data_IF_788969784086
#
_entry.id   IF_788969784086
#
_cell.length_a   1.000
_cell.length_b   1.000
_cell.length_c   1.000
_cell.angle_alpha   90.00
_cell.angle_beta   90.00
_cell.angle_gamma   90.00
#
_symmetry.space_group_name_H-M   'P 1'
#
loop_
_entity.id
_entity.type
_entity.pdbx_description
1 polymer ?
#
# COMPACT_ATOMS: atom_id res chain seq x y z
N UNK A 1 75.52 5.21 21.20
CA UNK A 1 75.05 6.37 20.81
C UNK A 1 73.24 6.19 21.04
N UNK A 2 72.83 7.26 21.15
CA UNK A 2 71.31 7.68 20.98
C UNK A 2 70.52 7.32 19.36
N UNK A 3 69.52 6.80 19.18
CA UNK A 3 68.48 7.85 18.06
C UNK A 3 67.72 6.48 18.23
N UNK A 4 66.50 6.55 18.82
CA UNK A 4 65.46 6.99 18.14
C UNK A 4 64.26 6.25 17.22
N UNK A 5 62.96 5.65 17.51
CA UNK A 5 61.60 6.04 16.90
C UNK A 5 61.16 5.19 15.75
N UNK A 6 60.17 4.32 15.92
CA UNK A 6 58.27 4.79 16.21
C UNK A 6 57.97 4.18 16.72
N UNK A 7 57.04 4.18 17.35
CA UNK A 7 55.73 3.63 17.87
C UNK A 7 54.99 3.36 16.62
N UNK A 8 54.43 2.40 16.20
CA UNK A 8 53.07 2.53 15.07
C UNK A 8 52.06 2.68 15.52
N UNK A 9 51.51 3.83 16.40
CA UNK A 9 50.36 3.88 16.59
C UNK A 9 49.22 3.94 15.45
N UNK A 10 48.54 2.55 15.45
CA UNK A 10 47.79 2.21 14.58
C UNK A 10 46.36 3.63 15.12
N UNK A 11 45.73 4.43 14.47
CA UNK A 11 45.06 5.35 14.21
C UNK A 11 43.59 4.53 13.59
N UNK A 12 42.49 3.71 14.15
CA UNK A 12 41.42 3.17 13.75
C UNK A 12 40.84 4.74 13.64
N UNK A 13 40.94 5.18 11.92
CA UNK A 13 39.76 6.52 12.22
C UNK A 13 38.32 5.82 11.62
N UNK A 14 37.72 5.98 12.84
CA UNK A 14 36.07 5.90 12.69
C UNK A 14 35.84 6.84 11.68
N UNK A 15 35.78 6.64 10.75
CA UNK A 15 34.62 7.24 9.66
C UNK A 15 33.37 7.26 10.22
N UNK A 16 32.70 8.33 10.74
CA UNK A 16 31.52 8.25 11.66
C UNK A 16 30.70 8.71 10.48
N UNK A 17 30.06 7.77 9.62
CA UNK A 17 29.10 8.08 8.73
C UNK A 17 28.28 8.87 9.53
N UNK A 18 27.54 9.75 9.25
CA UNK A 18 25.90 10.98 9.84
C UNK A 18 25.64 9.33 10.08
N UNK A 19 24.92 9.44 11.37
CA UNK A 19 23.87 8.72 11.69
C UNK A 19 22.60 9.39 11.02
N UNK A 20 22.32 8.92 9.89
CA UNK A 20 20.65 9.80 9.60
C UNK A 20 19.72 9.04 10.39
N UNK A 21 19.19 9.55 11.78
CA UNK A 21 18.26 9.80 12.37
C UNK A 21 17.09 8.86 12.06
N UNK A 22 16.13 8.08 11.89
CA UNK A 22 15.86 6.73 11.10
C UNK A 22 14.58 7.89 10.47
N UNK A 23 14.60 8.15 9.46
CA UNK A 23 13.90 8.66 8.19
C UNK A 23 12.97 7.56 8.27
N UNK A 24 11.98 6.99 7.81
CA UNK A 24 10.71 6.36 7.21
C UNK A 24 11.38 5.58 6.42
N UNK A 25 11.48 4.05 6.00
CA UNK A 25 12.54 3.51 5.68
C UNK A 25 12.03 3.67 4.30
N UNK A 26 11.05 4.24 4.03
CA UNK A 26 10.01 3.56 2.58
C UNK A 26 9.98 5.10 1.82
N UNK A 27 10.43 4.73 0.14
CA UNK A 27 10.33 6.31 -0.81
C UNK A 27 9.08 7.06 -0.79
N UNK A 28 9.12 7.71 -0.41
CA UNK A 28 7.63 8.32 -1.15
C UNK A 28 7.34 8.39 -2.55
N UNK A 29 6.41 7.16 -2.78
CA UNK A 29 5.27 7.00 -3.51
C UNK A 29 4.09 6.91 -3.39
N UNK A 30 3.06 7.37 -4.49
CA UNK A 30 2.05 6.82 -4.73
C UNK A 30 1.48 5.68 -4.79
N UNK A 31 0.60 5.12 -4.36
CA UNK A 31 0.19 3.81 -4.13
C UNK A 31 -1.12 3.22 -5.47
N UNK A 32 -2.29 4.34 -5.34
CA UNK A 32 -3.70 3.95 -6.44
C UNK A 32 -4.09 5.73 -6.20
N UNK A 33 -4.53 5.82 -7.61
CA UNK A 33 -5.08 7.16 -7.76
C UNK A 33 -6.77 6.63 -8.20
N UNK A 34 -7.34 7.66 -7.68
CA UNK A 34 -9.36 7.42 -7.65
C UNK A 34 -10.22 9.04 -8.00
N UNK A 35 -10.78 8.78 -8.86
CA UNK A 35 -11.98 9.91 -9.23
C UNK A 35 -13.16 10.43 -8.20
N UNK A 36 -12.77 11.24 -7.98
CA UNK A 36 -14.43 11.77 -7.59
C UNK A 36 -15.32 12.64 -8.02
N UNK A 37 -16.57 13.05 -7.73
CA UNK A 37 -17.43 13.80 -8.14
C UNK A 37 -16.31 15.22 -8.72
N UNK A 38 -16.63 15.57 -9.61
CA UNK A 38 -16.71 17.20 -10.28
C UNK A 38 -15.32 17.08 -10.76
N UNK A 39 -14.42 15.66 -10.77
CA UNK A 39 -13.21 15.76 -11.54
C UNK A 39 -11.93 16.36 -10.32
N UNK A 40 -12.37 15.69 -9.10
CA UNK A 40 -11.29 15.96 -7.74
C UNK A 40 -10.79 14.17 -7.56
N UNK A 41 -9.91 14.07 -7.28
CA UNK A 41 -8.95 13.08 -7.36
C UNK A 41 -8.49 12.82 -5.63
N UNK A 42 -8.84 11.65 -5.35
CA UNK A 42 -7.69 11.07 -4.21
C UNK A 42 -7.14 9.70 -4.21
N UNK A 43 -5.53 9.97 -3.87
CA UNK A 43 -5.04 9.36 -4.06
C UNK A 43 -4.48 8.59 -2.82
N UNK A 44 -3.96 7.15 -2.93
CA UNK A 44 -3.22 6.46 -1.47
C UNK A 44 -1.68 7.19 -1.61
N UNK A 45 -1.07 6.83 -0.53
CA UNK A 45 0.53 7.24 -0.78
C UNK A 45 1.12 6.79 0.24
N UNK A 46 2.47 6.42 -0.03
CA UNK A 46 3.21 5.79 1.01
C UNK A 46 3.31 6.22 3.22
N UNK A 47 2.55 7.54 2.68
CA UNK A 47 2.91 8.39 3.89
C UNK A 47 1.19 8.89 4.67
N UNK A 48 0.11 8.97 3.49
CA UNK A 48 -1.00 9.36 3.84
C UNK A 48 -1.79 9.10 2.52
N UNK A 49 -2.88 10.46 2.56
CA UNK A 49 -3.83 10.71 0.89
C UNK A 49 -3.16 12.01 0.68
N UNK A 50 -3.52 11.84 -0.45
CA UNK A 50 -3.44 12.98 -1.09
C UNK A 50 -4.48 13.28 -1.85
N UNK A 51 -5.03 14.44 -1.95
CA UNK A 51 -6.22 15.27 -2.62
C UNK A 51 -6.26 16.24 -3.71
N UNK A 52 -6.98 16.03 -5.15
CA UNK A 52 -6.81 17.13 -5.49
C UNK A 52 -8.20 17.18 -5.70
N UNK A 53 -8.73 18.90 -5.12
CA UNK A 53 -9.75 19.76 -4.92
C UNK A 53 -9.76 20.90 -5.87
N UNK A 54 -10.38 21.10 -6.37
CA UNK A 54 -11.13 22.36 -7.49
C UNK A 54 -9.74 22.60 -8.19
N UNK A 55 -8.72 21.44 -8.73
CA UNK A 55 -7.48 21.63 -9.08
C UNK A 55 -6.04 22.14 -8.37
N UNK A 56 -6.41 22.41 -6.69
CA UNK A 56 -5.57 22.14 -5.98
C UNK A 56 -5.04 21.26 -5.46
N UNK A 57 -3.89 20.67 -5.13
CA UNK A 57 -3.51 19.66 -4.22
C UNK A 57 -3.39 19.76 -2.95
N UNK A 58 -3.46 18.55 -2.14
CA UNK A 58 -2.68 19.22 -0.83
C UNK A 58 -2.74 17.58 0.51
N UNK A 59 -2.16 17.65 1.21
CA UNK A 59 -2.10 16.42 1.88
C UNK A 59 -3.40 15.92 2.97
N UNK A 60 -3.07 15.03 3.09
CA UNK A 60 -3.72 13.94 4.47
C UNK A 60 -2.77 13.38 4.86
N UNK A 61 -2.53 12.82 6.01
CA UNK A 61 -1.51 12.39 7.31
C UNK A 61 -2.29 10.68 7.71
N UNK A 62 -1.47 9.91 7.17
CA UNK A 62 -1.58 8.47 7.38
C UNK A 62 -2.12 8.07 9.07
N UNK A 63 -1.29 8.92 9.89
CA UNK A 63 -1.47 9.27 11.45
C UNK A 63 -3.30 9.26 11.76
N UNK A 64 -4.15 9.91 11.08
CA UNK A 64 -5.26 10.39 11.09
C UNK A 64 -6.26 9.66 11.18
N UNK A 65 -5.65 8.34 10.43
CA UNK A 65 -6.67 7.04 10.35
C UNK A 65 -5.91 5.94 10.65
N UNK A 66 -4.88 6.09 11.52
CA UNK A 66 -4.34 4.79 12.08
C UNK A 66 -3.78 4.06 11.54
N UNK A 67 -2.65 5.03 10.47
CA UNK A 67 -1.83 3.80 9.25
C UNK A 67 -0.51 4.45 9.99
N UNK A 68 0.58 3.28 10.30
CA UNK A 68 1.89 3.37 10.19
C UNK A 68 2.57 3.43 9.01
N UNK A 69 2.78 4.75 8.48
CA UNK A 69 3.01 5.34 7.26
C UNK A 69 4.80 3.79 7.08
N UNK A 70 5.67 3.53 7.99
CA UNK A 70 6.52 2.86 8.03
C UNK A 70 6.59 1.37 7.58
N UNK A 71 5.48 0.92 7.61
CA UNK A 71 4.92 -0.78 7.20
C UNK A 71 3.45 -1.04 6.70
N UNK A 72 2.99 0.41 6.51
CA UNK A 72 2.03 -0.02 5.93
C UNK A 72 1.28 0.40 4.66
N UNK A 73 0.98 -0.05 3.73
CA UNK A 73 -0.01 1.12 2.79
C UNK A 73 -1.24 0.72 3.00
N UNK A 74 -2.02 1.89 2.68
CA UNK A 74 -3.36 1.51 3.00
C UNK A 74 -4.39 1.19 2.10
N UNK A 75 -4.82 0.11 1.65
CA UNK A 75 -5.51 0.22 0.54
C UNK A 75 -6.59 0.60 0.27
N UNK A 76 -7.10 2.00 -0.56
CA UNK A 76 -8.27 2.72 -1.09
C UNK A 76 -9.05 2.38 -1.85
N UNK A 77 -10.41 2.12 -1.86
CA UNK A 77 -11.52 1.89 -2.61
C UNK A 77 -12.22 3.02 -2.30
N UNK A 78 -13.55 3.49 -3.41
CA UNK A 78 -14.56 5.00 -3.26
C UNK A 78 -15.65 4.10 -3.56
N UNK A 79 -17.05 4.20 -2.68
CA UNK A 79 -18.19 4.12 -2.94
C UNK A 79 -18.69 4.59 -3.93
N UNK A 80 -19.92 4.28 -4.58
CA UNK A 80 -20.97 4.63 -5.66
C UNK A 80 -21.35 6.26 -4.76
N UNK A 81 -20.93 6.55 -3.80
CA UNK A 81 -21.18 8.22 -2.89
C UNK A 81 -20.13 8.90 -3.07
N UNK A 82 -18.73 8.59 -3.15
CA UNK A 82 -17.73 8.77 -3.04
C UNK A 82 -17.00 8.92 -1.71
N UNK A 83 -17.60 8.07 -0.80
CA UNK A 83 -16.92 7.16 0.36
C UNK A 83 -15.29 7.07 0.18
N UNK A 84 -14.83 7.20 0.95
CA UNK A 84 -13.51 6.61 0.76
C UNK A 84 -13.10 5.40 2.00
N UNK A 85 -13.10 4.29 1.70
CA UNK A 85 -12.61 3.40 2.24
C UNK A 85 -11.80 2.46 2.64
N UNK A 86 -11.01 2.73 3.57
CA UNK A 86 -9.48 2.07 3.45
C UNK A 86 -9.12 1.30 4.37
N UNK A 87 -8.67 0.13 4.07
CA UNK A 87 -8.33 -0.75 4.81
C UNK A 87 -6.43 -1.06 5.26
N UNK A 88 -6.86 -1.42 6.60
CA UNK A 88 -5.15 -1.15 7.57
C UNK A 88 -5.49 -2.31 8.25
N UNK A 89 -4.31 -2.26 9.05
CA UNK A 89 -3.83 -3.22 9.73
C UNK A 89 -4.59 -3.35 11.14
N UNK A 90 -4.83 -1.71 11.29
CA UNK A 90 -5.83 -1.61 12.34
C UNK A 90 -7.67 -1.30 12.13
N UNK A 91 -7.79 -2.34 11.12
CA UNK A 91 -9.12 -2.81 10.78
C UNK A 91 -9.05 -1.95 9.67
N UNK A 92 -10.96 -1.59 9.23
CA UNK A 92 -11.59 -0.27 8.04
C UNK A 92 -11.75 1.04 8.68
N UNK A 93 -11.53 2.00 7.87
CA UNK A 93 -11.81 3.35 8.05
C UNK A 93 -12.87 4.13 6.94
N UNK A 94 -13.46 4.70 7.59
CA UNK A 94 -14.55 5.33 6.15
C UNK A 94 -14.20 6.84 6.21
N UNK A 95 -14.34 7.88 4.88
CA UNK A 95 -14.66 8.94 5.14
C UNK A 95 -15.10 9.74 4.19
N UNK A 96 -15.54 10.88 4.18
CA UNK A 96 -15.84 11.48 3.32
C UNK A 96 -15.78 13.00 2.50
N UNK A 97 -14.90 13.45 3.60
CA UNK A 97 -14.21 14.58 3.48
C UNK A 97 -12.76 14.33 3.75
N UNK A 98 -12.19 13.20 3.78
CA UNK A 98 -10.90 13.44 4.06
C UNK A 98 -10.16 13.92 5.35
N UNK A 99 -10.55 14.29 6.03
CA UNK A 99 -10.60 14.71 7.47
C UNK A 99 -11.44 14.50 8.99
N UNK A 100 -12.38 13.87 8.66
CA UNK A 100 -13.03 12.63 9.66
C UNK A 100 -13.13 11.28 9.23
N UNK A 101 -12.42 10.42 10.12
CA UNK A 101 -12.59 9.02 9.86
C UNK A 101 -13.51 8.43 10.88
N UNK A 102 -14.39 7.25 10.33
CA UNK A 102 -15.26 6.67 11.16
C UNK A 102 -14.56 5.45 11.13
N UNK A 103 -14.42 4.49 11.98
CA UNK A 103 -13.72 3.08 12.23
C UNK A 103 -14.95 2.19 11.70
N UNK A 104 -14.63 1.43 11.09
CA UNK A 104 -15.32 0.13 10.99
C UNK A 104 -16.05 -0.42 12.30
N UNK A 105 -17.65 -1.11 11.81
CA UNK A 105 -17.48 -1.80 13.24
C UNK A 105 -17.26 -2.79 13.29
N UNK A 106 -17.14 -3.34 14.89
CA UNK A 106 -16.81 -4.72 14.91
C UNK A 106 -17.62 -5.57 14.18
N UNK A 107 -16.47 -6.78 13.95
CA UNK A 107 -15.31 -7.24 13.87
C UNK A 107 -14.14 -6.36 12.89
N UNK A 108 -14.75 -5.21 12.20
CA UNK A 108 -13.93 -4.33 11.30
C UNK A 108 -13.26 -3.26 11.96
N UNK A 109 -12.95 -3.60 13.17
CA UNK A 109 -12.53 -2.59 13.73
C UNK A 109 -10.81 -3.27 14.31
N UNK A 110 -11.30 -4.52 14.34
CA UNK A 110 -10.00 -5.60 15.58
C UNK A 110 -9.26 -6.59 14.19
N UNK A 111 -9.62 -6.73 13.16
CA UNK A 111 -8.88 -7.45 12.04
C UNK A 111 -8.18 -6.75 11.10
N UNK A 112 -7.31 -7.31 10.60
CA UNK A 112 -6.44 -6.84 9.17
C UNK A 112 -7.70 -6.62 8.07
N UNK A 113 -7.77 -5.95 7.71
CA UNK A 113 -8.14 -5.84 6.57
C UNK A 113 -6.90 -5.82 5.20
N UNK A 114 -7.21 -6.61 3.98
CA UNK A 114 -5.92 -6.62 3.42
C UNK A 114 -6.62 -6.08 2.15
N UNK A 115 -7.47 -5.94 1.67
CA UNK A 115 -8.02 -5.88 0.39
C UNK A 115 -9.25 -5.10 0.26
N UNK A 116 -9.43 -3.79 0.06
CA UNK A 116 -11.06 -3.25 -0.38
C UNK A 116 -11.30 -3.15 -1.94
N UNK A 117 -12.22 -3.29 -2.62
CA UNK A 117 -12.71 -3.02 -4.36
C UNK A 117 -14.03 -2.42 -4.37
N UNK A 118 -14.52 -2.00 -5.21
CA UNK A 118 -15.38 -1.05 -5.23
C UNK A 118 -16.19 -2.26 -6.02
N UNK A 119 -17.17 -2.70 -6.45
CA UNK A 119 -17.95 -3.08 -7.39
C UNK A 119 -18.57 -2.25 -8.00
N UNK A 120 -19.19 -2.78 -9.77
CA UNK A 120 -20.22 -1.95 -10.25
C UNK A 120 -21.15 -1.20 -9.94
N UNK A 121 -21.80 -2.03 -8.93
CA UNK A 121 -22.63 -1.23 -8.55
C UNK A 121 -22.61 -0.45 -7.22
N UNK A 122 -21.41 0.61 -7.06
CA UNK A 122 -21.37 1.06 -6.15
C UNK A 122 -21.11 0.70 -4.89
N UNK A 123 -21.20 -0.39 -4.49
CA UNK A 123 -20.79 -1.56 -3.14
C UNK A 123 -19.27 -1.49 -2.99
N UNK A 124 -19.04 -1.77 -2.08
CA UNK A 124 -17.88 -1.55 -1.50
C UNK A 124 -17.62 -3.08 -1.08
N UNK A 125 -16.24 -4.40 -1.36
CA UNK A 125 -15.90 -5.19 -0.29
C UNK A 125 -14.85 -4.76 0.28
N UNK A 126 -14.95 -5.37 1.34
CA UNK A 126 -13.53 -5.60 2.12
C UNK A 126 -13.22 -7.45 2.42
N UNK A 127 -11.54 -7.40 2.51
CA UNK A 127 -11.81 -8.73 2.73
C UNK A 127 -10.82 -8.64 4.33
N UNK A 128 -11.51 -9.26 5.68
CA UNK A 128 -11.04 -9.05 6.50
C UNK A 128 -9.74 -10.52 6.87
N UNK A 129 -8.98 -10.74 7.37
CA UNK A 129 -7.77 -11.38 7.97
C UNK A 129 -7.76 -11.48 9.32
N UNK A 130 -7.99 -12.74 9.68
CA UNK A 130 -7.59 -12.87 11.15
C UNK A 130 -6.69 -13.26 11.87
N UNK A 131 -5.96 -13.72 12.95
CA UNK A 131 -5.11 -14.48 13.22
C UNK A 131 -6.31 -15.74 14.33
N UNK A 132 -7.32 -15.41 15.04
CA UNK A 132 -7.86 -16.18 15.51
C UNK A 132 -9.20 -16.74 14.45
N UNK A 133 -9.52 -16.09 13.73
CA UNK A 133 -10.57 -16.45 12.61
C UNK A 133 -10.33 -16.78 11.74
N UNK A 134 -11.35 -17.66 10.57
CA UNK A 134 -11.01 -17.74 9.08
C UNK A 134 -11.05 -16.41 8.49
N UNK A 135 -10.71 -15.96 7.08
CA UNK A 135 -10.76 -14.94 6.48
C UNK A 135 -12.62 -14.88 5.97
N UNK A 136 -12.88 -13.40 6.02
CA UNK A 136 -14.23 -13.51 5.73
C UNK A 136 -14.58 -11.84 4.75
N UNK A 137 -15.23 -12.12 4.06
CA UNK A 137 -15.61 -10.71 2.86
C UNK A 137 -16.95 -10.26 3.64
N UNK A 138 -16.65 -8.81 3.79
CA UNK A 138 -17.76 -7.78 4.22
C UNK A 138 -18.17 -7.11 3.11
N UNK A 139 -19.32 -7.23 2.57
CA UNK A 139 -20.03 -6.36 1.89
C UNK A 139 -20.86 -4.73 2.43
N UNK A 140 -20.36 -3.59 1.48
CA UNK A 140 -21.07 -2.53 2.09
C UNK A 140 -21.91 -2.19 1.22
N UNK A 141 -23.15 -2.00 0.95
CA UNK A 141 -24.27 -1.42 -0.35
C UNK A 141 -23.53 0.16 -0.06
N UNK A 142 -23.60 0.99 -1.27
CA UNK A 142 -23.80 2.51 -1.51
C UNK A 142 -24.53 3.13 0.15
N UNK A 143 -24.10 3.60 0.94
CA UNK A 143 -24.33 4.05 2.27
C UNK A 143 -25.06 3.13 3.47
N UNK A 144 -25.19 1.94 2.84
CA UNK A 144 -25.31 0.81 4.03
C UNK A 144 -24.70 0.67 4.81
N UNK A 145 -24.95 -0.28 5.96
CA UNK A 145 -24.31 -0.76 6.84
C UNK A 145 -23.72 -1.59 6.38
N UNK A 146 -21.98 -2.22 6.78
CA UNK A 146 -21.55 -3.76 6.54
C UNK A 146 -21.84 -4.52 7.01
N UNK A 147 -22.24 -5.87 6.48
CA UNK A 147 -22.68 -7.27 6.16
C UNK A 147 -21.75 -8.06 6.00
N UNK A 148 -21.26 -9.19 6.61
CA UNK A 148 -20.60 -10.63 6.18
C UNK A 148 -21.29 -10.98 4.76
N UNK A 149 -20.19 -11.23 3.75
CA UNK A 149 -20.64 -11.62 2.36
C UNK A 149 -20.14 -12.76 2.12
N UNK A 150 -21.08 -13.76 2.07
CA UNK A 150 -20.91 -15.30 1.85
C UNK A 150 -20.23 -15.64 3.58
N UNK A 151 -19.87 -17.00 3.13
CA UNK A 151 -19.38 -17.51 4.25
C UNK A 151 -17.97 -17.62 4.46
N UNK A 152 -17.03 -18.04 5.66
CA UNK A 152 -16.00 -17.75 5.81
C UNK A 152 -15.14 -18.31 4.69
N UNK A 153 -14.19 -18.03 4.65
CA UNK A 153 -13.23 -18.78 3.32
C UNK A 153 -12.26 -19.23 3.84
N UNK A 154 -11.63 -20.71 3.34
CA UNK A 154 -10.62 -21.58 3.56
C UNK A 154 -9.12 -20.98 3.51
N UNK A 155 -9.32 -20.02 3.21
CA UNK A 155 -7.91 -19.88 2.56
C UNK A 155 -7.29 -17.75 2.71
N UNK A 156 -6.59 -17.56 2.93
CA UNK A 156 -5.30 -16.52 3.50
C UNK A 156 -6.02 -15.46 2.16
N UNK A 157 -6.10 -14.19 2.34
CA UNK A 157 -6.98 -13.24 0.88
C UNK A 157 -5.47 -12.85 0.63
N UNK A 158 -5.30 -12.27 -0.07
CA UNK A 158 -4.41 -11.23 -0.96
C UNK A 158 -4.91 -9.86 -1.49
N UNK A 159 -5.62 -10.48 -2.53
CA UNK A 159 -6.06 -9.21 -3.98
C UNK A 159 -7.66 -9.82 -4.07
N UNK A 160 -8.58 -8.29 -4.74
CA UNK A 160 -9.96 -7.91 -4.41
C UNK A 160 -9.71 -7.61 -5.95
N UNK A 161 -10.24 -8.15 -7.30
CA UNK A 161 -10.31 -7.34 -8.68
C UNK A 161 -11.70 -7.73 -8.95
N UNK A 162 -12.70 -6.70 -9.66
CA UNK A 162 -13.89 -6.99 -10.15
C UNK A 162 -13.50 -7.13 -11.74
N UNK A 163 -14.17 -7.62 -12.31
CA UNK A 163 -14.31 -7.48 -13.56
C UNK A 163 -15.88 -7.82 -14.14
N UNK A 164 -16.67 -6.33 -14.66
CA UNK A 164 -18.02 -6.44 -14.04
C UNK A 164 -18.95 -6.79 -13.12
N UNK A 165 -19.26 -7.49 -13.21
CA UNK A 165 -19.78 -8.32 -11.99
C UNK A 165 -19.30 -9.21 -11.62
N UNK A 166 -18.27 -10.21 -12.02
CA UNK A 166 -17.44 -10.98 -11.60
C UNK A 166 -16.39 -10.54 -10.55
N UNK A 167 -15.96 -11.71 -9.60
CA UNK A 167 -15.22 -10.63 -8.64
C UNK A 167 -13.76 -11.77 -8.91
N UNK A 168 -12.81 -11.95 -9.07
CA UNK A 168 -11.69 -12.35 -8.80
C UNK A 168 -10.83 -11.46 -7.64
N UNK A 169 -9.88 -13.13 -7.14
CA UNK A 169 -9.01 -12.57 -5.67
C UNK A 169 -8.01 -13.81 -5.88
N UNK A 170 -6.81 -13.52 -4.93
CA UNK A 170 -6.07 -14.39 -5.13
C UNK A 170 -5.91 -14.57 -3.52
N UNK A 171 -6.05 -16.03 -3.70
CA UNK A 171 -5.47 -16.30 -2.26
C UNK A 171 -4.53 -17.41 -2.03
N UNK A 172 -4.07 -17.90 -0.89
CA UNK A 172 -3.14 -18.55 -0.79
C UNK A 172 -2.85 -19.52 0.71
N UNK A 173 -2.39 -20.57 1.11
CA UNK A 173 -2.25 -21.17 1.92
C UNK A 173 -0.92 -20.87 2.61
N UNK A 174 -0.38 -20.63 3.30
CA UNK A 174 1.18 -20.65 3.85
C UNK A 174 1.81 -21.88 3.91
N UNK A 175 2.74 -21.86 3.56
CA UNK A 175 3.80 -23.21 4.36
C UNK A 175 3.78 -23.16 5.32
N UNK A 176 3.50 -24.53 5.49
CA UNK A 176 3.39 -24.99 7.08
C UNK A 176 4.31 -26.47 7.25
N UNK A 177 4.36 -26.90 8.50
CA UNK A 177 5.15 -28.28 8.81
C UNK A 177 4.58 -29.47 7.95
N UNK A 178 3.07 -29.08 7.52
CA UNK A 178 1.99 -30.05 6.94
C UNK A 178 1.98 -30.06 5.27
N UNK A 179 2.92 -29.00 4.62
CA UNK A 179 2.81 -28.93 3.29
C UNK A 179 3.29 -27.89 2.91
N UNK A 180 3.62 -27.59 1.23
CA UNK A 180 4.18 -26.86 0.51
C UNK A 180 3.45 -25.72 1.19
N UNK A 181 3.70 -24.26 0.71
CA UNK A 181 2.60 -22.62 0.20
C UNK A 181 1.98 -23.19 -0.78
N UNK A 182 0.85 -23.27 -1.55
CA UNK A 182 0.29 -22.87 -2.17
C UNK A 182 -1.27 -21.55 -2.46
N UNK A 183 -0.39 -20.97 -4.07
CA UNK A 183 -1.30 -19.99 -4.03
C UNK A 183 -2.70 -20.21 -5.38
N UNK A 184 -3.66 -19.52 -5.06
CA UNK A 184 -4.97 -19.99 -6.21
C UNK A 184 -5.09 -18.59 -6.64
N UNK A 185 -6.39 -18.89 -7.43
CA UNK A 185 -6.93 -17.95 -8.31
C UNK A 185 -8.60 -18.50 -7.84
N UNK A 186 -9.40 -17.06 -7.68
CA UNK A 186 -10.76 -17.67 -7.49
C UNK A 186 -11.32 -16.66 -8.07
N UNK A 187 -12.71 -17.23 -8.51
CA UNK A 187 -13.63 -16.51 -9.28
C UNK A 187 -14.87 -16.57 -8.35
N UNK A 188 -15.77 -15.68 -9.02
CA UNK A 188 -17.29 -15.56 -8.38
C UNK A 188 -18.08 -14.62 -8.97
N UNK A 189 -18.89 -15.55 -9.83
CA UNK A 189 -19.95 -14.90 -10.84
C UNK A 189 -21.32 -14.48 -9.91
N UNK A 190 -21.33 -14.84 -8.00
CA UNK A 190 -22.03 -14.43 -7.69
C UNK A 190 -21.67 -12.76 -6.60
N UNK A 191 -21.02 -12.42 -7.32
CA UNK A 191 -20.21 -10.93 -6.28
C UNK A 191 -19.53 -11.96 -5.61
N UNK A 192 -19.02 -12.44 -5.00
CA UNK A 192 -18.21 -13.02 -3.76
C UNK A 192 -19.25 -13.87 -3.04
N UNK A 193 -20.09 -14.58 -2.99
CA UNK A 193 -21.09 -15.64 -2.19
C UNK A 193 -20.43 -17.35 -2.00
N UNK A 194 -20.31 -17.97 -3.48
CA UNK A 194 -19.53 -18.98 -3.82
C UNK A 194 -17.99 -18.69 -5.22
N UNK A 195 -17.67 -19.25 -4.92
CA UNK A 195 -16.48 -19.49 -5.65
C UNK A 195 -15.87 -21.10 -6.60
N UNK A 196 -14.90 -20.39 -7.32
CA UNK A 196 -14.55 -21.77 -7.99
C UNK A 196 -13.30 -21.39 -8.14
N UNK A 197 -12.25 -22.15 -7.85
CA UNK A 197 -10.71 -21.73 -7.52
C UNK A 197 -10.00 -22.76 -8.36
N UNK A 198 -8.71 -22.11 -9.04
CA UNK A 198 -7.31 -22.87 -9.64
C UNK A 198 -6.24 -22.66 -8.64
N UNK A 199 -5.49 -23.58 -8.91
CA UNK A 199 -4.20 -23.65 -7.82
C UNK A 199 -2.99 -23.09 -9.38
N UNK A 200 -2.35 -22.01 -8.74
CA UNK A 200 -1.40 -21.72 -9.70
C UNK A 200 -0.07 -22.51 -9.89
N UNK A 201 0.49 -22.64 -11.18
CA UNK A 201 1.34 -23.29 -11.23
C UNK A 201 2.75 -22.26 -11.05
N UNK A 202 2.91 -22.33 -9.17
CA UNK A 202 4.11 -21.75 -8.64
C UNK A 202 4.84 -22.59 -8.80
N UNK A 203 6.28 -22.02 -8.71
CA UNK A 203 7.78 -22.94 -8.77
C UNK A 203 9.34 -22.08 -8.18
N UNK A 204 9.55 -23.13 -7.30
CA UNK A 204 10.91 -22.50 -6.95
C UNK A 204 10.51 -21.65 -5.69
N UNK A 205 10.86 -20.67 -4.86
CA UNK A 205 10.74 -19.93 -3.95
C UNK A 205 9.70 -19.03 -4.30
N UNK A 206 8.49 -18.94 -5.32
CA UNK A 206 7.17 -18.04 -5.70
C UNK A 206 6.48 -18.77 -4.04
N UNK A 207 5.76 -17.79 -3.63
CA UNK A 207 5.03 -17.63 -2.84
C UNK A 207 3.70 -17.09 -2.67
N UNK A 208 3.53 -16.34 -3.19
CA UNK A 208 2.00 -15.50 -3.88
C UNK A 208 1.86 -14.89 -4.97
N UNK A 209 0.91 -14.65 -5.30
CA UNK A 209 0.28 -13.72 -6.76
C UNK A 209 -0.56 -12.16 -6.32
N UNK A 210 -0.44 -11.36 -6.65
CA UNK A 210 -0.89 -10.35 -7.15
C UNK A 210 -1.42 -10.15 -7.96
N UNK A 211 -2.95 -9.76 -7.97
CA UNK A 211 -3.72 -9.48 -9.08
C UNK A 211 -3.62 -8.42 -9.94
N UNK A 212 -2.81 -8.17 -10.80
CA UNK A 212 -2.28 -6.67 -12.04
C UNK A 212 -4.22 -6.69 -12.66
N UNK A 213 -4.83 -7.53 -13.14
CA UNK A 213 -5.84 -6.93 -14.07
C UNK A 213 -6.93 -7.86 -14.47
N UNK A 214 -8.51 -7.81 -15.00
CA UNK A 214 -9.06 -8.76 -15.69
C UNK A 214 -9.84 -7.63 -16.27
N UNK A 215 -10.47 -8.63 -17.54
CA UNK A 215 -11.22 -7.91 -18.25
C UNK A 215 -11.98 -9.73 -19.43
N UNK A 216 -13.34 -9.15 -19.16
CA UNK A 216 -14.11 -10.39 -20.18
C UNK A 216 -13.43 -11.80 -19.46
N UNK A 217 -13.43 -11.86 -18.88
CA UNK A 217 -13.03 -13.25 -17.69
C UNK A 217 -11.68 -13.79 -17.68
N UNK A 218 -10.75 -12.84 -19.15
CA UNK A 218 -9.41 -13.12 -18.74
C UNK A 218 -8.64 -12.14 -17.50
N UNK A 219 -7.34 -13.18 -17.37
CA UNK A 219 -6.83 -12.56 -15.38
C UNK A 219 -5.65 -12.68 -15.89
N UNK A 220 -4.91 -11.67 -15.81
CA UNK A 220 -3.37 -11.18 -15.76
C UNK A 220 -3.11 -11.45 -13.69
N UNK A 221 -1.80 -12.12 -13.26
CA UNK A 221 -1.53 -12.24 -12.12
C UNK A 221 -0.06 -12.08 -12.24
N UNK A 222 1.08 -11.10 -11.37
CA UNK A 222 2.42 -11.79 -10.49
C UNK A 222 2.78 -12.58 -10.10
N UNK A 223 3.55 -13.47 -10.36
CA UNK A 223 3.95 -14.27 -9.62
C UNK A 223 5.22 -13.90 -8.84
N UNK A 224 5.14 -13.87 -7.11
CA UNK A 224 5.75 -13.06 -6.30
C UNK A 224 7.33 -14.34 -5.70
N UNK A 225 8.59 -13.92 -5.50
CA UNK A 225 9.62 -14.42 -5.17
C UNK A 225 9.99 -13.97 -3.79
N UNK A 226 10.62 -15.15 -3.02
CA UNK A 226 11.24 -14.83 -1.86
C UNK A 226 12.69 -14.67 -1.75
N UNK A 227 13.56 -14.61 -3.01
CA UNK A 227 14.53 -14.76 -3.32
C UNK A 227 15.40 -12.75 -3.62
N UNK A 228 14.21 -12.29 -3.46
CA UNK A 228 14.36 -10.57 -3.37
C UNK A 228 14.02 -9.85 -4.64
N UNK A 229 14.52 -8.38 -4.49
CA UNK A 229 13.64 -7.88 -5.74
C UNK A 229 14.29 -7.49 -6.48
N UNK A 230 15.19 -8.41 -7.10
CA UNK A 230 16.03 -8.50 -8.38
C UNK A 230 15.66 -9.63 -9.12
N UNK A 231 14.48 -10.42 -8.74
CA UNK A 231 14.31 -11.98 -9.74
C UNK A 231 12.86 -11.25 -10.42
N UNK A 232 13.33 -11.57 -11.72
CA UNK A 232 11.75 -11.22 -12.73
C UNK A 232 10.82 -12.14 -12.03
N UNK A 233 9.63 -11.27 -11.95
CA UNK A 233 8.29 -11.94 -11.76
C UNK A 233 7.55 -12.37 -12.68
N UNK A 234 6.78 -13.67 -12.60
CA UNK A 234 6.34 -13.96 -13.79
C UNK A 234 5.18 -13.74 -14.08
N UNK A 235 4.67 -13.29 -14.82
CA UNK A 235 3.41 -12.65 -15.44
C UNK A 235 2.49 -14.16 -16.23
N UNK A 236 1.37 -14.22 -15.27
CA UNK A 236 0.72 -15.29 -15.91
C UNK A 236 -0.80 -14.64 -16.55
N UNK A 237 -1.13 -15.11 -17.57
CA UNK A 237 -2.35 -15.25 -18.55
C UNK A 237 -3.10 -16.25 -17.58
N UNK A 238 -4.26 -16.20 -17.37
CA UNK A 238 -5.79 -17.10 -16.97
C UNK A 238 -6.42 -17.11 -18.04
N UNK A 239 -6.82 -17.85 -18.79
CA UNK A 239 -8.02 -17.77 -19.47
C UNK A 239 -7.76 -19.03 -20.35
N UNK A 240 -9.44 -19.51 -20.65
CA UNK A 240 -9.73 -20.72 -21.17
C UNK A 240 -9.25 -22.43 -19.84
N UNK A 241 -9.32 -21.78 -18.53
CA UNK A 241 -8.77 -22.60 -17.68
C UNK A 241 -7.55 -23.14 -17.31
N UNK A 242 -6.93 -21.98 -17.95
CA UNK A 242 -5.59 -22.54 -18.26
C UNK A 242 -4.35 -21.26 -17.53
N UNK A 243 -3.47 -21.61 -17.05
CA UNK A 243 -2.42 -20.60 -16.84
C UNK A 243 -1.72 -20.81 -17.79
N UNK A 244 -1.06 -19.54 -18.44
CA UNK A 244 0.54 -19.49 -19.37
C UNK A 244 1.05 -18.34 -18.77
N UNK A 245 2.55 -18.58 -19.08
CA UNK A 245 3.34 -17.22 -18.81
C UNK A 245 3.20 -16.63 -20.33
N UNK A 246 3.34 -15.32 -20.10
CA UNK A 246 2.91 -14.34 -20.97
C UNK A 246 3.94 -12.85 -21.04
N UNK A 247 5.06 -12.74 -19.83
CA UNK A 247 5.67 -11.54 -19.49
C UNK A 247 6.72 -11.94 -18.72
N UNK A 248 7.39 -11.17 -18.01
CA UNK A 248 8.36 -11.19 -16.96
C UNK A 248 9.24 -10.37 -16.71
N UNK A 249 8.79 -9.57 -15.68
CA UNK A 249 9.36 -8.59 -14.97
C UNK A 249 9.78 -8.56 -13.59
N UNK A 250 10.82 -7.67 -13.45
CA UNK A 250 11.45 -7.60 -11.98
C UNK A 250 10.08 -6.00 -11.14
N UNK A 251 10.13 -6.38 -10.22
CA UNK A 251 8.47 -5.60 -9.16
C UNK A 251 7.41 -5.48 -10.16
N UNK A 252 6.66 -5.97 -10.75
CA UNK A 252 5.79 -5.71 -11.26
C UNK A 252 4.47 -5.19 -10.27
N UNK A 253 4.21 -4.06 -10.60
CA UNK A 253 3.18 -3.18 -9.55
C UNK A 253 2.08 -3.49 -9.56
N UNK A 254 1.31 -2.83 -10.75
CA UNK A 254 0.15 -2.78 -11.35
C UNK A 254 -0.37 -2.99 -13.10
N UNK A 255 -1.25 -3.85 -13.48
CA UNK A 255 -1.75 -3.77 -14.50
C UNK A 255 -3.00 -2.96 -15.30
N UNK A 256 -3.77 -2.88 -15.95
CA UNK A 256 -4.77 -2.07 -16.20
C UNK A 256 -5.02 -2.09 -17.79
N UNK A 257 -6.54 -2.76 -17.99
CA UNK A 257 -6.59 -2.85 -19.19
C UNK A 257 -7.44 -1.47 -19.75
N UNK A 258 -7.02 -0.92 -20.78
CA UNK A 258 -7.80 0.11 -21.80
C UNK A 258 -8.14 -0.35 -23.15
N UNK A 259 -8.46 0.50 -24.06
CA UNK A 259 -8.50 0.33 -25.31
C UNK A 259 -7.72 -0.33 -26.37
N UNK A 260 -6.16 0.32 -26.13
CA UNK A 260 -5.01 0.47 -26.16
C UNK A 260 -4.47 -1.35 -26.18
N UNK A 261 -4.85 -1.95 -24.88
CA UNK A 261 -4.24 -3.42 -24.40
C UNK A 261 -4.36 -3.16 -23.10
N UNK A 262 -3.05 -4.07 -23.12
CA UNK A 262 -3.03 -4.45 -21.39
C UNK A 262 -1.40 -3.89 -21.17
N UNK A 263 -1.89 -2.96 -20.10
CA UNK A 263 -0.57 -1.88 -19.46
C UNK A 263 -0.35 -2.99 -18.31
N UNK A 264 1.34 -2.96 -18.18
CA UNK A 264 2.19 -3.50 -17.02
C UNK A 264 2.74 -2.52 -16.16
N UNK A 265 2.96 -2.11 -15.41
CA UNK A 265 3.94 -0.99 -14.64
C UNK A 265 4.68 -1.93 -13.86
N UNK A 266 6.30 -1.85 -13.32
CA UNK A 266 6.80 -2.27 -12.39
C UNK A 266 7.91 -0.99 -10.96
N UNK A 267 8.07 -1.17 -10.12
CA UNK A 267 8.72 -0.33 -9.35
C UNK A 267 9.97 -0.59 -9.56
N UNK A 268 10.90 -1.77 -10.14
CA UNK A 268 12.21 -1.74 -10.75
C UNK A 268 12.20 -0.87 -11.96
N UNK A 269 11.58 -0.06 -12.90
CA UNK A 269 11.33 0.21 -14.36
C UNK A 269 10.70 -0.63 -15.19
N UNK A 270 10.26 0.53 -15.91
CA UNK A 270 9.01 0.09 -16.89
C UNK A 270 7.59 0.25 -17.03
N UNK A 271 6.95 0.16 -18.31
CA UNK A 271 5.67 0.37 -18.44
C UNK A 271 6.15 -0.15 -19.82
N UNK A 272 5.38 -1.83 -19.54
CA UNK A 272 4.94 -2.41 -20.92
C UNK A 272 3.51 -2.50 -21.46
N UNK A 273 3.55 -2.58 -22.47
CA UNK A 273 2.04 -2.61 -23.01
C UNK A 273 1.62 -3.75 -24.14
N UNK A 274 0.61 -5.00 -23.92
CA UNK A 274 0.58 -5.27 -24.60
C UNK A 274 -0.84 -5.53 -25.33
N UNK A 275 -0.92 -5.11 -26.44
CA UNK A 275 -2.24 -5.01 -27.10
C UNK A 275 -3.65 -5.93 -27.37
N UNK A 276 -3.05 -7.03 -26.81
CA UNK A 276 -3.89 -8.46 -26.92
C UNK A 276 -3.46 -9.20 -25.65
N UNK A 277 -3.32 -8.30 -24.99
CA UNK A 277 -2.61 -9.11 -23.20
C UNK A 277 -1.33 -10.40 -23.49
N UNK A 278 -1.32 -10.68 -24.43
CA UNK A 278 0.31 -11.70 -24.63
C UNK A 278 1.15 -11.46 -25.36
N UNK A 279 1.39 -10.67 -25.99
CA UNK A 279 2.64 -9.88 -26.71
C UNK A 279 3.18 -8.86 -25.63
N UNK A 280 3.82 -8.53 -25.02
CA UNK A 280 4.46 -7.28 -24.30
C UNK A 280 5.74 -6.38 -24.99
N UNK A 281 5.54 -5.45 -25.41
CA UNK A 281 6.67 -4.66 -25.30
C UNK A 281 6.57 -3.10 -24.70
N UNK A 282 7.82 -3.02 -24.49
CA UNK A 282 8.54 -1.90 -23.58
C UNK A 282 7.95 -0.20 -24.36
N UNK A 283 7.18 0.60 -23.99
CA UNK A 283 7.05 1.34 -23.99
C UNK A 283 7.52 2.71 -23.79
N UNK A 284 7.89 2.75 -22.40
CA UNK A 284 8.61 3.54 -21.23
C UNK A 284 9.28 3.14 -20.53
N UNK A 285 10.18 3.57 -20.15
CA UNK A 285 11.27 3.31 -18.75
C UNK A 285 11.06 3.83 -17.90
N UNK A 286 9.63 4.30 -17.20
CA UNK A 286 9.88 4.50 -16.25
C UNK A 286 9.26 3.60 -14.82
N UNK A 287 9.43 4.17 -13.52
CA UNK A 287 9.41 3.04 -12.30
C UNK A 287 7.77 3.42 -11.86
N UNK A 288 7.47 2.88 -11.40
CA UNK A 288 6.01 2.95 -11.10
C UNK A 288 5.29 2.13 -10.09
N UNK A 289 4.18 2.08 -9.61
CA UNK A 289 3.39 1.24 -8.41
C UNK A 289 2.10 1.43 -8.71
N UNK A 290 1.31 2.31 -9.55
CA UNK A 290 -0.28 1.85 -9.42
C UNK A 290 -0.52 2.35 -11.26
N UNK A 291 -1.37 1.70 -11.62
CA UNK A 291 -2.50 2.63 -12.82
C UNK A 291 -3.67 2.65 -12.28
N UNK A 292 -4.07 3.73 -13.61
CA UNK A 292 -5.38 4.12 -13.48
C UNK A 292 -5.70 4.98 -14.60
N UNK A 293 -7.19 4.21 -14.87
CA UNK A 293 -8.12 5.40 -15.96
C UNK A 293 -9.18 6.52 -15.33
N UNK A 294 -8.80 7.78 -15.58
CA UNK A 294 -9.68 8.60 -15.19
C UNK A 294 -9.89 9.43 -16.24
N UNK A 295 -11.49 9.46 -16.73
CA UNK A 295 -11.77 10.49 -17.86
C UNK A 295 -11.09 10.18 -18.99
N UNK A 296 -10.47 8.89 -19.09
CA UNK A 296 -10.56 8.29 -20.90
C UNK A 296 -8.50 9.01 -20.42
N UNK A 297 -7.93 8.97 -19.51
CA UNK A 297 -6.43 8.99 -19.66
C UNK A 297 -5.64 8.10 -18.46
N UNK A 298 -4.78 7.63 -19.37
CA UNK A 298 -4.12 6.82 -18.32
C UNK A 298 -3.06 7.51 -17.38
N UNK A 299 -2.92 6.99 -16.48
CA UNK A 299 -2.65 7.93 -15.59
C UNK A 299 -1.44 6.64 -14.49
N UNK A 300 -0.09 7.02 -14.22
CA UNK A 300 1.13 6.00 -13.67
C UNK A 300 0.94 7.00 -12.19
N UNK A 301 1.29 6.31 -11.24
CA UNK A 301 2.08 6.38 -10.46
C UNK A 301 3.26 6.21 -10.45
N UNK A 302 4.16 6.95 -10.25
CA UNK A 302 5.57 7.06 -10.74
C UNK A 302 6.28 7.46 -9.57
N UNK A 303 7.68 6.83 -9.45
CA UNK A 303 8.93 7.09 -8.79
C UNK A 303 9.38 8.62 -9.03
N UNK A 304 8.78 9.42 -7.64
CA UNK A 304 9.12 10.87 -8.16
C UNK A 304 10.91 11.24 -7.48
N UNK A 305 11.40 10.38 -6.87
CA UNK A 305 13.07 10.44 -7.33
C UNK A 305 13.93 10.14 -8.06
N UNK A 306 13.50 8.91 -8.88
CA UNK A 306 13.68 8.38 -10.32
C UNK A 306 13.07 9.11 -11.49
N UNK A 307 11.99 9.56 -11.36
CA UNK A 307 11.67 10.29 -12.65
C UNK A 307 10.86 11.58 -12.41
N UNK A 308 11.02 12.10 -11.54
CA UNK A 308 10.48 13.73 -11.53
C UNK A 308 9.45 13.86 -11.01
N UNK A 309 8.50 12.68 -11.11
CA UNK A 309 7.02 13.29 -10.72
C UNK A 309 6.29 12.04 -10.19
N UNK A 310 5.47 12.46 -9.57
CA UNK A 310 5.15 11.43 -8.84
C UNK A 310 3.38 10.91 -9.19
N UNK A 311 2.60 11.38 -10.15
CA UNK A 311 1.51 10.80 -10.76
C UNK A 311 2.27 11.48 -12.16
N UNK A 312 2.06 11.10 -13.73
CA UNK A 312 1.76 11.24 -15.12
C UNK A 312 0.65 10.43 -15.37
N UNK A 313 0.56 11.33 -16.88
CA UNK A 313 -0.33 11.10 -18.23
C UNK A 313 0.56 10.25 -18.87
N UNK A 314 0.03 9.04 -19.16
CA UNK A 314 0.67 8.42 -19.86
C UNK A 314 0.10 8.50 -21.34
N UNK A 315 0.41 8.27 -22.62
CA UNK A 315 0.56 7.73 -23.71
C UNK A 315 1.54 6.62 -24.37
N UNK A 316 1.22 6.48 -25.46
CA UNK A 316 2.34 5.45 -26.35
C UNK A 316 3.91 6.35 -26.37
N UNK A 317 3.28 7.62 -26.46
CA UNK A 317 5.07 8.50 -26.75
C UNK A 317 5.45 9.70 -26.38
N UNK A 318 4.78 9.69 -24.79
CA UNK A 318 5.34 10.38 -23.95
C UNK A 318 4.59 9.55 -22.48
N UNK A 319 5.07 10.40 -20.87
CA UNK A 319 4.91 10.42 -20.09
C UNK A 319 5.01 11.58 -19.73
N UNK A 320 3.55 12.60 -19.35
CA UNK A 320 3.57 13.66 -18.91
C UNK A 320 2.94 14.20 -17.62
N UNK A 321 4.51 15.01 -17.01
CA UNK A 321 3.87 15.16 -15.22
C UNK A 321 2.18 15.95 -15.36
N UNK A 322 1.67 14.93 -14.28
CA UNK A 322 0.53 15.73 -13.38
C UNK A 322 0.80 16.25 -12.28
N UNK A 323 1.51 15.88 -11.56
CA UNK A 323 1.74 16.11 -10.39
C UNK A 323 3.42 15.73 -9.67
N UNK A 324 4.32 16.65 -9.35
CA UNK A 324 5.14 16.57 -8.69
C UNK A 324 5.07 16.88 -7.20
N UNK A 325 6.12 15.86 -6.38
CA UNK A 325 6.36 16.16 -4.85
C UNK A 325 6.11 17.21 -4.40
N UNK A 326 7.00 18.32 -5.07
CA UNK A 326 7.23 19.80 -4.69
C UNK A 326 5.46 20.32 -4.68
N UNK A 327 4.63 20.27 -5.33
CA UNK A 327 3.68 20.60 -5.56
C UNK A 327 2.63 20.13 -4.16
N UNK A 328 3.07 19.48 -3.24
CA UNK A 328 2.38 18.96 -1.85
C UNK A 328 3.26 19.23 -1.20
N UNK A 329 2.81 20.84 -0.66
CA UNK A 329 3.42 21.81 -0.17
C UNK A 329 2.42 22.16 1.33
N UNK A 330 0.92 21.75 1.46
CA UNK A 330 0.05 21.98 2.30
C UNK A 330 -0.66 20.95 2.58
N UNK A 331 -0.17 20.86 4.41
CA UNK A 331 -1.99 19.97 4.61
C UNK A 331 -3.46 20.37 4.06
N UNK A 332 -3.78 19.50 4.14
CA UNK A 332 -5.45 19.07 4.13
C UNK A 332 -6.16 20.42 5.13
N UNK A 333 -6.70 21.34 4.35
CA UNK A 333 -7.59 22.45 5.06
C UNK A 333 -8.85 21.90 6.15
N UNK A 334 -8.66 21.07 7.12
CA UNK A 334 -9.92 20.42 7.76
C UNK A 334 -10.41 21.12 9.16
N UNK A 335 -12.02 20.81 8.88
CA UNK A 335 -12.57 21.56 10.43
C UNK A 335 -12.16 21.66 11.47
N UNK A 336 -12.06 22.50 12.77
CA UNK A 336 -11.13 22.10 13.88
C UNK A 336 -11.40 20.97 14.89
N UNK A 337 -12.45 20.70 14.47
CA UNK A 337 -12.91 19.49 15.65
C UNK A 337 -12.80 17.73 14.79
N UNK A 338 -11.95 18.17 13.61
CA UNK A 338 -11.99 16.55 13.15
C UNK A 338 -10.35 15.96 13.76
N UNK A 339 -10.36 14.63 13.31
CA UNK A 339 -9.15 13.51 13.78
C UNK A 339 -7.78 14.32 13.15
N UNK A 340 -8.06 15.02 11.68
CA UNK A 340 -6.95 15.35 10.71
C UNK A 340 -6.43 16.87 11.19
N UNK A 341 -7.28 17.30 11.84
CA UNK A 341 -6.74 18.89 12.49
C UNK A 341 -6.47 19.12 13.55
N UNK A 342 -6.60 17.96 14.09
CA UNK A 342 -5.50 17.71 15.73
C UNK A 342 -4.62 16.89 15.31
N UNK A 343 -4.89 15.99 14.23
CA UNK A 343 -3.10 14.72 14.45
C UNK A 343 -2.56 15.38 13.56
N UNK A 344 -2.52 15.70 12.16
CA UNK A 344 -1.42 15.94 11.19
C UNK A 344 -1.24 17.25 11.59
N UNK A 345 -1.18 18.42 12.26
CA UNK A 345 0.08 18.91 12.26
C UNK A 345 0.63 18.86 13.48
N UNK A 346 0.94 17.77 14.11
CA UNK A 346 1.21 17.11 15.29
C UNK A 346 3.28 16.11 14.83
N UNK A 347 2.43 15.86 13.13
CA UNK A 347 3.28 14.74 12.17
C UNK A 347 3.46 15.93 11.44
N UNK A 348 3.65 16.81 11.12
CA UNK A 348 3.95 18.03 10.11
C UNK A 348 5.69 17.32 9.91
N UNK A 349 6.29 17.21 10.90
CA UNK A 349 7.96 17.31 10.27
C UNK A 349 8.68 16.10 9.82
N UNK A 350 7.38 15.09 10.43
CA UNK A 350 7.85 13.54 10.00
C UNK A 350 7.10 13.57 8.54
N UNK A 351 6.06 14.25 8.05
CA UNK A 351 5.56 13.91 7.24
C UNK A 351 6.33 15.36 5.72
N UNK A 352 6.81 16.22 6.27
CA UNK A 352 7.94 16.84 5.32
C UNK A 352 9.02 15.97 5.04
N UNK A 353 9.97 15.19 5.88
CA UNK A 353 10.81 14.06 5.80
C UNK A 353 10.13 13.11 5.00
N UNK A 354 9.15 12.43 5.13
CA UNK A 354 8.63 11.13 4.14
C UNK A 354 8.66 11.90 2.63
N UNK A 355 7.74 12.61 2.45
CA UNK A 355 7.43 13.28 1.29
C UNK A 355 8.79 14.31 0.55
N UNK A 356 10.09 14.57 1.19
CA UNK A 356 11.20 15.11 1.08
C UNK A 356 10.69 16.71 0.40
N UNK A 357 10.02 17.28 1.04
CA UNK A 357 9.31 18.55 0.18
C UNK A 357 9.02 19.11 1.83
N UNK A 358 9.05 20.51 1.58
CA UNK A 358 8.37 21.89 2.49
C UNK A 358 6.65 21.35 3.05
N UNK A 359 6.53 21.45 4.11
CA UNK A 359 4.82 21.29 4.07
C UNK A 359 4.75 22.40 5.30
N UNK A 360 3.90 23.12 4.84
CA UNK A 360 2.86 24.31 5.81
C UNK A 360 3.96 24.93 6.60
N UNK A 361 5.28 24.99 5.78
CA UNK A 361 6.37 26.09 6.06
C UNK A 361 7.43 25.30 6.94
N UNK A 362 7.14 24.04 7.39
CA UNK A 362 8.52 22.86 7.59
C UNK A 362 8.95 22.62 6.61
N UNK A 363 10.60 22.65 6.54
CA UNK A 363 11.36 22.52 5.85
C UNK A 363 11.72 20.88 6.02
N UNK A 364 12.03 19.77 4.65
CA UNK A 364 12.66 18.55 5.26
C UNK A 364 13.98 18.32 5.67
N UNK A 365 14.23 17.91 6.67
CA UNK A 365 15.74 17.59 7.05
C UNK A 365 16.77 17.53 6.05
N UNK A 366 18.09 17.98 6.63
CA UNK A 366 19.11 18.27 5.60
C UNK A 366 19.15 19.07 4.50
N UNK A 367 17.92 19.89 4.34
CA UNK A 367 17.76 21.56 3.82
C UNK A 367 18.76 21.92 5.03
N UNK A 368 19.49 22.47 4.39
CA UNK A 368 20.26 23.78 5.54
C UNK A 368 19.63 24.74 5.58
N UNK A 369 18.96 24.93 6.49
CA UNK A 369 18.20 26.17 7.33
C UNK A 369 19.31 27.29 6.64
N UNK A 370 18.84 28.42 5.81
CA UNK A 370 19.69 30.04 5.83
C UNK A 370 19.81 30.22 7.14
N UNK A 371 21.70 30.30 7.41
CA UNK A 371 22.06 30.64 9.08
C UNK A 371 21.49 31.94 9.60
N UNK A 372 20.40 31.47 10.61
CA UNK A 372 19.68 32.12 11.18
C UNK A 372 20.25 32.09 13.08
N UNK A 373 21.50 31.84 13.37
CA UNK A 373 22.21 31.98 14.50
C UNK A 373 21.72 31.27 15.53
N UNK A 374 21.95 29.99 15.81
CA UNK A 374 22.81 29.53 17.11
C UNK A 374 21.79 29.29 18.32
N UNK A 375 22.24 27.53 18.27
CA UNK A 375 22.82 26.93 19.54
C UNK A 375 23.00 25.70 19.84
N UNK A 376 23.82 25.37 19.87
CA UNK A 376 24.46 23.44 19.95
C UNK A 376 23.69 23.14 21.40
N UNK A 377 23.24 21.78 21.02
CA UNK A 377 23.25 21.42 22.90
C UNK A 377 23.33 20.02 22.30
N UNK A 378 24.47 19.25 22.98
CA UNK A 378 25.22 17.90 23.60
C UNK A 378 24.46 16.93 22.21
N UNK A 379 25.33 15.66 22.48
CA UNK A 379 24.87 14.90 22.12
C UNK A 379 24.87 13.53 23.40
N UNK A 380 23.77 12.69 22.90
CA UNK A 380 23.63 11.46 23.47
C UNK A 380 23.44 10.29 22.88
N UNK A 381 24.67 9.02 23.24
CA UNK A 381 25.12 8.52 23.46
C UNK A 381 23.80 7.17 22.73
N UNK A 382 24.82 6.14 21.72
CA UNK A 382 24.01 5.17 20.71
C UNK A 382 23.21 3.83 21.76
N UNK A 383 21.94 2.78 21.22
CA UNK A 383 21.75 2.10 21.39
C UNK A 383 21.57 1.18 20.08
N UNK A 384 21.94 0.13 19.95
CA UNK A 384 21.75 -0.95 18.87
C UNK A 384 20.72 -1.34 18.17
N UNK A 385 20.10 -1.53 17.41
CA UNK A 385 18.98 -2.00 16.37
C UNK A 385 18.61 -3.54 17.24
N UNK A 386 17.05 -4.05 16.83
CA UNK A 386 16.42 -5.33 17.04
C UNK A 386 14.99 -4.73 16.48
N UNK A 387 14.85 -5.07 15.21
CA UNK A 387 14.01 -4.46 14.41
C UNK A 387 13.76 -6.12 13.83
N UNK A 388 12.65 -6.71 14.37
CA UNK A 388 12.32 -8.13 13.60
C UNK A 388 11.63 -9.19 14.99
N UNK A 389 11.96 -8.81 16.24
CA UNK A 389 11.82 -9.37 17.44
C UNK A 389 10.04 -8.93 18.39
N UNK A 390 9.83 -7.78 17.95
CA UNK A 390 9.09 -7.11 18.84
C UNK A 390 7.67 -7.58 18.17
N UNK A 391 7.29 -7.66 17.11
CA UNK A 391 5.86 -7.97 16.32
C UNK A 391 5.26 -9.24 17.59
N UNK A 392 5.68 -10.34 17.44
CA UNK A 392 5.82 -11.25 18.19
C UNK A 392 5.88 -11.03 19.73
N UNK A 393 6.92 -10.20 20.58
CA UNK A 393 6.82 -10.08 21.82
C UNK A 393 5.25 -9.00 22.18
N UNK A 394 5.17 -8.27 21.41
CA UNK A 394 3.94 -7.08 21.58
C UNK A 394 2.26 -8.31 21.54
N UNK A 395 2.28 -8.79 20.52
CA UNK A 395 0.93 -9.96 20.82
C UNK A 395 1.33 -10.97 22.14
N UNK A 396 2.07 -11.61 22.53
CA UNK A 396 2.47 -12.18 23.84
C UNK A 396 1.51 -11.25 24.98
N UNK A 397 2.84 -9.85 24.99
CA UNK A 397 2.50 -8.89 26.29
C UNK A 397 0.81 -8.55 26.29
N UNK A 398 0.27 -8.27 25.31
CA UNK A 398 -0.77 -8.37 24.99
C UNK A 398 -1.59 -9.50 25.71
N UNK A 399 -1.44 -10.72 24.93
CA UNK A 399 -2.32 -12.02 26.03
C UNK A 399 -2.06 -12.39 27.22
N UNK A 400 -1.04 -11.49 28.00
CA UNK A 400 -0.63 -11.23 29.49
C UNK A 400 -1.70 -10.95 29.58
N UNK A 401 -1.70 -9.07 29.52
CA UNK A 401 -2.60 -8.04 30.08
C UNK A 401 -4.20 -8.93 29.78
N UNK A 402 -4.60 -9.91 28.98
CA UNK A 402 -6.16 -9.88 29.14
C UNK A 402 -6.62 -11.56 30.37
N UNK A 403 -5.33 -12.09 30.68
CA UNK A 403 -5.41 -12.73 31.48
C UNK A 403 -5.71 -12.49 32.72
N UNK A 404 -5.37 -11.69 32.83
CA UNK A 404 -5.32 -10.93 34.59
C UNK A 404 -6.92 -9.91 34.41
N UNK A 405 -7.45 -9.67 33.61
CA UNK A 405 -9.30 -9.33 33.68
C UNK A 405 -10.17 -9.80 33.90
N UNK A 406 -10.19 -11.23 34.04
CA UNK A 406 -11.30 -11.87 34.53
C UNK A 406 -10.70 -12.71 36.20
N UNK A 407 -11.21 -11.78 36.75
CA UNK A 407 -12.22 -12.39 38.21
C UNK A 407 -12.87 -12.49 38.52
N UNK A 408 -13.08 -14.06 39.40
CA UNK A 408 -14.41 -14.64 38.89
C UNK A 408 -15.23 -14.23 39.97
N UNK A 409 -16.57 -13.52 39.84
CA UNK A 409 -17.59 -13.07 40.47
C UNK A 409 -17.74 -14.43 41.47
N UNK A 410 -17.70 -14.40 42.26
CA UNK A 410 -18.18 -15.15 43.13
C UNK A 410 -20.07 -15.21 43.20
N UNK A 411 -20.54 -16.58 43.34
CA UNK A 411 -22.12 -16.61 43.98
C UNK A 411 -22.50 -15.89 44.53
N UNK A 412 -23.63 -15.44 45.19
CA UNK A 412 -24.13 -14.81 46.77
C UNK A 412 -24.90 -15.74 47.35
N UNK A 413 -25.16 -15.73 48.64
CA UNK A 413 -25.95 -17.05 48.99
C UNK A 413 -27.28 -17.42 48.90
#
# INVERSE_FOLDING_TARGET
>A
MRALVASLSVAVLSVALPASGAAHARPAALTGVHARAGGDLVAGATWGLVFRDDGAWSLGCAAAYGVDANVQDASLALDGAGVMVLGTYDGLFESRDGCTFDRGPAPLDEGWTVAVATATDGSVLAALSSVSQADQLYRRAVGGPWAPHGGPLERLVSDLVFDGETLWMTTFRPRTAAGPPAVFLERSDDGGLTFEAWELPVVDSEYGAHLLAARDGEVHLAVRHFEGEAVPERLLRFADDAFTQVHAMVQMEAGLWTEDGLWVIARAGGLDLAPDGVAFARIHDVAGRCLAEIDGELLACTDPARDGMALGAVTTDSVEPWLQLAELSALRACPAASEAAATCPMFREALAEDVQVPVDGVPPPGTALPDEGGCAVGGAEGAPGFGGALALAWVAQRRRRRKKSARPTKPAP
#
